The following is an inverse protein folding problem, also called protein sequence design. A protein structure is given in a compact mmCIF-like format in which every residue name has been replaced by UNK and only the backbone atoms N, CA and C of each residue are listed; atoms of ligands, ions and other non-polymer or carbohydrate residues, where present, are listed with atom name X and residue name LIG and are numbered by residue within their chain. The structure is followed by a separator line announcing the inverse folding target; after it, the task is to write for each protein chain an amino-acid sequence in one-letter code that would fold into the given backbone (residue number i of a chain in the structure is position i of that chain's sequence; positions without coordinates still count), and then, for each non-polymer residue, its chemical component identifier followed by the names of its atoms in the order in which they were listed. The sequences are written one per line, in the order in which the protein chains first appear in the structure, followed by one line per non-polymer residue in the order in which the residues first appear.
data_IF_058653144129
#
_entry.id   IF_058653144129
#
_cell.length_a   1.000
_cell.length_b   1.000
_cell.length_c   1.000
_cell.angle_alpha   90.00
_cell.angle_beta   90.00
_cell.angle_gamma   90.00
#
_symmetry.space_group_name_H-M   'P 1'
#
loop_
_entity.id
_entity.type
_entity.pdbx_description
1 polymer ?
#
# COMPACT_ATOMS: atom_id res chain seq x y z
N UNK A 1 -53.53 9.90 1.06
CA UNK A 1 -54.70 8.88 0.77
C UNK A 1 -55.23 9.39 -0.78
N UNK A 2 -54.93 8.14 -1.89
CA UNK A 2 -55.08 8.66 -2.92
C UNK A 2 -57.10 7.91 -3.17
N UNK A 3 -57.52 8.63 -3.84
CA UNK A 3 -58.92 8.44 -4.11
C UNK A 3 -58.79 8.61 -5.23
N UNK A 4 -58.96 6.91 -6.16
CA UNK A 4 -59.38 6.84 -7.29
C UNK A 4 -60.98 6.00 -7.49
N UNK A 5 -60.85 6.29 -8.77
CA UNK A 5 -62.25 5.69 -8.81
C UNK A 5 -62.95 4.48 -9.59
N UNK A 6 -63.99 4.32 -8.53
CA UNK A 6 -64.32 3.05 -9.19
C UNK A 6 -65.67 3.14 -10.25
N UNK A 7 -65.61 1.96 -11.90
CA UNK A 7 -66.68 1.85 -12.14
C UNK A 7 -68.04 1.42 -11.96
N UNK A 8 -68.79 1.37 -12.34
CA UNK A 8 -70.18 0.84 -11.95
C UNK A 8 -70.18 -0.92 -11.98
N UNK A 9 -68.69 -1.41 -12.41
CA UNK A 9 -68.64 -3.02 -12.29
C UNK A 9 -67.59 -3.44 -11.15
N UNK A 10 -67.35 -2.00 -10.60
CA UNK A 10 -65.94 -2.19 -9.34
C UNK A 10 -64.61 -2.34 -9.80
N UNK A 11 -64.43 -1.95 -10.98
CA UNK A 11 -63.29 -1.96 -11.61
C UNK A 11 -62.45 -0.48 -10.92
N UNK A 12 -61.59 -0.16 -10.44
CA UNK A 12 -60.80 0.52 -10.56
C UNK A 12 -60.36 1.33 -11.17
N UNK A 13 -60.70 2.51 -11.88
CA UNK A 13 -60.22 3.82 -12.58
C UNK A 13 -59.32 4.29 -12.19
N UNK A 14 -57.34 4.23 -12.67
CA UNK A 14 -56.67 5.22 -12.15
C UNK A 14 -56.93 6.72 -13.09
N UNK A 15 -57.37 7.96 -12.49
CA UNK A 15 -57.58 9.02 -13.21
C UNK A 15 -55.97 9.46 -14.10
N UNK A 16 -56.48 8.97 -15.26
CA UNK A 16 -55.47 9.69 -16.29
C UNK A 16 -55.05 11.45 -15.76
N UNK A 17 -54.02 11.87 -15.03
CA UNK A 17 -53.53 13.10 -15.34
C UNK A 17 -52.63 13.55 -13.44
N UNK A 18 -51.81 12.62 -13.23
CA UNK A 18 -51.01 13.08 -12.30
C UNK A 18 -49.86 13.88 -13.01
N UNK A 19 -49.44 14.96 -12.76
CA UNK A 19 -48.70 15.90 -13.45
C UNK A 19 -46.94 14.92 -13.07
N UNK A 20 -46.76 14.19 -12.31
CA UNK A 20 -46.06 13.67 -11.14
C UNK A 20 -45.67 12.49 -11.87
N UNK A 21 -46.51 12.08 -12.35
CA UNK A 21 -46.60 10.56 -13.09
C UNK A 21 -45.09 10.48 -14.53
N UNK A 22 -44.68 12.11 -15.03
CA UNK A 22 -43.11 12.13 -15.54
C UNK A 22 -42.01 11.52 -14.43
N UNK A 23 -42.22 10.22 -14.60
CA UNK A 23 -41.10 9.24 -13.56
C UNK A 23 -40.29 9.19 -14.55
N UNK A 24 -38.69 9.22 -14.80
CA UNK A 24 -37.33 9.37 -15.29
C UNK A 24 -37.15 10.24 -16.74
N UNK A 25 -37.74 11.94 -16.55
CA UNK A 25 -37.13 12.76 -17.33
C UNK A 25 -35.68 12.54 -17.54
N UNK A 26 -34.90 11.98 -16.16
CA UNK A 26 -33.08 11.80 -16.61
C UNK A 26 -32.86 11.19 -17.41
N UNK A 27 -33.51 9.87 -17.94
CA UNK A 27 -33.62 8.63 -18.48
C UNK A 27 -33.89 9.09 -19.69
N UNK A 28 -34.16 10.20 -19.96
CA UNK A 28 -34.60 10.69 -21.99
C UNK A 28 -33.34 10.77 -22.46
N UNK A 29 -33.15 10.26 -23.62
CA UNK A 29 -31.62 9.97 -24.07
C UNK A 29 -30.85 9.06 -24.47
N UNK A 30 -31.20 8.04 -23.21
CA UNK A 30 -30.03 7.12 -22.82
C UNK A 30 -30.69 5.89 -23.09
N UNK A 31 -29.76 5.21 -23.83
CA UNK A 31 -30.25 3.57 -24.54
C UNK A 31 -30.56 2.60 -23.27
N UNK A 32 -31.04 1.55 -23.96
CA UNK A 32 -30.22 0.29 -23.20
C UNK A 32 -28.60 -0.13 -23.05
N UNK A 33 -28.22 0.15 -24.47
CA UNK A 33 -26.87 0.07 -24.43
C UNK A 33 -26.15 0.84 -23.28
N UNK A 34 -26.28 2.41 -22.86
CA UNK A 34 -25.92 2.75 -21.90
C UNK A 34 -26.09 2.65 -20.60
N UNK A 35 -27.63 1.99 -20.37
CA UNK A 35 -28.21 1.42 -19.21
C UNK A 35 -27.28 0.29 -18.87
N UNK A 36 -27.21 -0.55 -19.78
CA UNK A 36 -26.00 -1.90 -19.56
C UNK A 36 -24.69 -1.54 -19.27
N UNK A 37 -24.15 -0.76 -20.11
CA UNK A 37 -22.69 -0.15 -19.88
C UNK A 37 -22.59 0.31 -18.45
N UNK A 38 -23.49 1.26 -17.53
CA UNK A 38 -24.03 1.33 -16.56
C UNK A 38 -23.90 0.49 -15.51
N UNK A 39 -24.92 -0.11 -15.57
CA UNK A 39 -24.71 -1.32 -14.83
C UNK A 39 -23.43 -2.56 -14.74
N UNK A 40 -22.85 -2.64 -15.83
CA UNK A 40 -21.81 -3.87 -15.66
C UNK A 40 -20.67 -2.62 -15.21
N UNK A 41 -20.81 -1.74 -15.19
CA UNK A 41 -19.75 -0.92 -14.28
C UNK A 41 -19.60 -0.50 -13.07
N UNK A 42 -21.11 -0.78 -12.61
CA UNK A 42 -21.80 -0.39 -11.10
C UNK A 42 -21.32 -2.05 -11.06
N UNK A 43 -21.72 -3.03 -10.89
CA UNK A 43 -21.54 -4.83 -10.84
C UNK A 43 -19.85 -4.94 -11.01
N UNK A 44 -18.68 -4.31 -11.66
CA UNK A 44 -17.20 -4.55 -11.65
C UNK A 44 -17.06 -3.44 -10.27
N UNK A 45 -17.56 -2.37 -9.65
CA UNK A 45 -17.16 -1.51 -9.14
C UNK A 45 -17.78 -2.62 -7.76
N UNK A 46 -18.80 -2.84 -7.68
CA UNK A 46 -19.43 -3.54 -6.54
C UNK A 46 -18.83 -4.79 -6.36
N UNK A 47 -18.23 -5.59 -7.22
CA UNK A 47 -17.28 -6.92 -7.73
C UNK A 47 -16.03 -6.72 -6.44
N UNK A 48 -15.10 -5.99 -7.06
CA UNK A 48 -13.80 -5.41 -6.75
C UNK A 48 -14.28 -4.98 -5.51
N UNK A 49 -15.27 -3.97 -5.20
CA UNK A 49 -15.42 -3.69 -3.81
C UNK A 49 -15.84 -4.93 -2.50
N UNK A 50 -16.13 -5.80 -2.94
CA UNK A 50 -16.64 -7.34 -2.39
C UNK A 50 -14.85 -7.72 -2.33
N UNK A 51 -14.48 -8.08 -3.66
CA UNK A 51 -12.77 -8.81 -3.47
C UNK A 51 -12.15 -8.00 -2.23
N UNK A 52 -11.99 -6.71 -2.46
CA UNK A 52 -11.36 -5.75 -1.20
C UNK A 52 -11.83 -6.35 -0.06
N UNK A 53 -12.86 -6.18 0.63
CA UNK A 53 -13.35 -6.76 1.93
C UNK A 53 -12.97 -7.96 2.33
N UNK A 54 -13.13 -8.70 1.43
CA UNK A 54 -12.89 -10.38 1.62
C UNK A 54 -11.31 -10.36 2.20
N UNK A 55 -10.26 -9.60 1.10
CA UNK A 55 -8.97 -9.37 0.95
C UNK A 55 -8.39 -8.79 2.18
N UNK A 56 -9.04 -7.66 2.61
CA UNK A 56 -9.21 -7.27 3.99
C UNK A 56 -9.14 -8.10 5.33
N UNK A 57 -10.06 -8.77 5.44
CA UNK A 57 -10.46 -10.06 6.12
C UNK A 57 -9.75 -10.79 6.06
N UNK A 58 -9.02 -11.40 5.21
CA UNK A 58 -7.53 -12.27 5.13
C UNK A 58 -6.82 -11.86 5.99
N UNK A 59 -6.71 -10.62 6.30
CA UNK A 59 -5.02 -10.62 6.90
C UNK A 59 -5.58 -10.72 8.14
N UNK A 60 -4.45 -11.75 8.84
CA UNK A 60 -4.06 -11.33 10.34
C UNK A 60 -4.51 -10.38 11.03
N UNK A 61 -5.17 -10.79 12.55
CA UNK A 61 -5.09 -9.71 13.53
C UNK A 61 -3.46 -9.37 14.23
N UNK A 62 -2.87 -10.36 14.03
CA UNK A 62 -1.14 -10.68 14.44
C UNK A 62 -0.17 -10.29 13.84
N UNK A 63 -0.81 -10.18 12.44
CA UNK A 63 0.03 -9.77 11.12
C UNK A 63 -0.43 -7.86 11.66
N UNK A 64 -1.28 -7.40 11.89
CA UNK A 64 -1.72 -6.16 11.97
C UNK A 64 -1.40 -5.57 12.90
N UNK A 65 -1.31 -6.13 14.41
CA UNK A 65 -0.44 -5.58 15.87
C UNK A 65 1.15 -5.62 15.08
N UNK A 66 1.63 -6.94 14.62
CA UNK A 66 3.21 -6.49 14.30
C UNK A 66 3.21 -5.48 13.97
N UNK A 67 2.92 -5.09 12.33
CA UNK A 67 3.01 -4.00 11.73
C UNK A 67 3.36 -2.91 12.72
N UNK A 68 1.94 -2.82 13.60
CA UNK A 68 1.78 -1.54 14.12
C UNK A 68 2.99 -1.35 15.21
N UNK A 69 3.23 -2.29 16.17
CA UNK A 69 4.12 -2.34 16.65
C UNK A 69 5.76 -2.13 16.49
N UNK A 70 5.86 -2.36 15.56
CA UNK A 70 7.55 -2.46 14.85
C UNK A 70 7.74 -0.71 14.33
N UNK A 71 6.52 0.23 14.70
CA UNK A 71 6.93 1.19 13.70
C UNK A 71 6.75 2.23 14.81
N UNK A 72 6.06 1.89 15.97
CA UNK A 72 6.27 2.82 17.84
C UNK A 72 7.04 2.30 18.43
N UNK A 73 7.71 3.59 18.75
CA UNK A 73 8.24 3.99 20.27
C UNK A 73 8.07 3.43 21.02
N UNK A 74 8.52 2.60 22.23
CA UNK A 74 8.31 2.40 23.42
C UNK A 74 7.31 3.61 24.31
N UNK A 75 6.27 2.75 25.35
CA UNK A 75 5.22 3.87 25.72
C UNK A 75 4.67 4.85 24.60
N UNK A 76 4.73 4.89 23.33
CA UNK A 76 4.23 5.44 22.62
C UNK A 76 3.03 5.01 22.03
N UNK A 77 1.89 5.70 21.39
CA UNK A 77 0.79 5.63 20.73
C UNK A 77 0.77 5.89 19.44
N UNK A 78 -0.62 5.24 18.60
CA UNK A 78 -0.48 5.08 17.11
C UNK A 78 -0.33 7.08 17.20
N UNK A 79 -0.88 7.45 17.67
CA UNK A 79 -1.25 8.93 17.60
C UNK A 79 -0.15 9.82 17.65
N UNK A 80 0.44 9.50 18.95
CA UNK A 80 1.45 10.49 19.00
C UNK A 80 3.30 9.60 18.13
N UNK A 81 3.01 8.88 17.45
CA UNK A 81 3.78 8.38 16.74
C UNK A 81 3.84 8.98 15.08
N UNK A 82 2.38 8.87 15.27
CA UNK A 82 1.57 9.93 13.73
C UNK A 82 2.24 11.06 14.02
N UNK A 83 2.34 11.68 14.86
CA UNK A 83 2.47 13.02 15.15
C UNK A 83 3.45 13.54 15.30
N UNK A 84 4.90 12.71 15.46
CA UNK A 84 6.03 12.34 15.45
C UNK A 84 6.57 12.14 14.19
N UNK A 85 5.84 11.02 13.70
CA UNK A 85 6.69 10.94 11.84
C UNK A 85 6.50 12.20 11.51
N UNK A 86 5.17 13.07 11.43
CA UNK A 86 4.26 14.29 10.60
C UNK A 86 5.10 15.16 11.05
N UNK A 87 6.09 15.45 12.40
CA UNK A 87 6.92 16.62 12.52
C UNK A 87 7.96 16.42 11.60
N UNK A 88 8.24 15.17 11.35
CA UNK A 88 9.95 14.90 10.73
C UNK A 88 9.38 15.04 9.01
N UNK A 89 8.16 15.44 8.97
CA UNK A 89 7.47 15.29 6.99
C UNK A 89 8.25 16.66 6.77
N UNK A 90 8.96 16.59 5.78
CA UNK A 90 9.48 18.08 5.16
C UNK A 90 8.39 18.70 4.39
N UNK A 91 7.77 19.61 5.10
CA UNK A 91 6.61 20.70 4.12
C UNK A 91 7.43 21.04 2.67
N UNK A 92 6.85 21.10 1.75
CA UNK A 92 6.58 21.79 0.81
C UNK A 92 6.87 23.09 1.19
N UNK A 93 7.82 24.08 0.78
CA UNK A 93 8.04 25.38 0.92
C UNK A 93 6.67 25.99 -0.01
N UNK A 94 5.72 26.80 0.89
CA UNK A 94 4.40 27.29 0.31
C UNK A 94 4.99 28.15 -0.40
N UNK A 95 5.57 27.92 -1.51
CA UNK A 95 5.38 29.70 -2.28
C UNK A 95 4.23 30.73 -2.71
N UNK A 96 4.84 31.78 -1.98
CA UNK A 96 3.60 33.09 -1.72
C UNK A 96 2.94 33.37 -3.60
N UNK A 97 1.83 33.38 -3.67
CA UNK A 97 1.01 33.51 -4.42
C UNK A 97 1.01 34.69 -5.55
N UNK A 98 2.19 35.46 -5.13
CA UNK A 98 2.32 36.77 -5.61
C UNK A 98 4.04 35.87 -6.31
N UNK A 99 4.79 35.32 -5.95
CA UNK A 99 5.71 34.51 -6.84
C UNK A 99 5.51 33.77 -7.85
N UNK A 100 4.46 33.20 -7.52
CA UNK A 100 3.69 32.31 -7.88
C UNK A 100 3.40 33.13 -9.80
N UNK A 101 2.50 34.32 -9.27
CA UNK A 101 2.11 35.15 -10.50
C UNK A 101 2.96 35.70 -10.79
N UNK A 102 4.12 36.00 -10.60
CA UNK A 102 5.59 36.45 -11.15
C UNK A 102 6.32 35.94 -11.71
N UNK A 103 6.37 34.55 -11.58
CA UNK A 103 7.31 33.40 -12.80
C UNK A 103 6.09 33.41 -13.76
N UNK A 104 4.65 33.04 -14.05
CA UNK A 104 3.96 32.71 -14.78
C UNK A 104 4.14 34.35 -15.78
N UNK A 105 4.54 35.50 -15.56
CA UNK A 105 4.22 36.29 -16.16
C UNK A 105 5.34 36.66 -16.99
N UNK A 106 6.66 36.39 -16.56
CA UNK A 106 8.28 36.57 -17.11
C UNK A 106 8.27 35.14 -18.11
N UNK A 107 7.60 34.62 -18.35
CA UNK A 107 7.91 33.50 -19.58
C UNK A 107 8.76 32.44 -19.19
N UNK A 108 9.62 33.05 -18.59
CA UNK A 108 10.63 31.77 -18.36
C UNK A 108 10.44 31.02 -17.41
N UNK A 109 9.79 29.79 -17.95
CA UNK A 109 9.34 28.56 -17.60
C UNK A 109 10.45 28.06 -16.36
N UNK A 110 11.12 28.49 -15.31
CA UNK A 110 12.15 27.20 -14.61
C UNK A 110 11.26 26.32 -14.24
N UNK A 111 11.56 25.48 -14.45
CA UNK A 111 10.68 24.13 -14.14
C UNK A 111 11.80 24.39 -12.60
N UNK A 112 10.22 24.46 -11.55
CA UNK A 112 10.09 24.15 -10.46
C UNK A 112 10.65 22.74 -10.12
N UNK A 113 11.78 22.97 -9.53
CA UNK A 113 12.12 21.60 -9.62
C UNK A 113 11.43 20.92 -8.72
N UNK A 114 10.10 19.93 -9.05
CA UNK A 114 9.28 18.88 -8.28
C UNK A 114 9.72 17.83 -8.83
N UNK A 115 11.15 17.56 -8.60
CA UNK A 115 11.61 16.04 -8.76
C UNK A 115 13.44 16.24 -8.34
N UNK A 116 13.38 17.26 -6.90
CA UNK A 116 13.86 16.75 -6.33
C UNK A 116 13.90 15.44 -6.06
N UNK A 117 14.56 14.27 -6.07
CA UNK A 117 14.35 12.96 -5.61
C UNK A 117 14.16 13.20 -4.00
N UNK A 118 12.69 12.40 -3.96
CA UNK A 118 12.33 12.70 -2.67
C UNK A 118 13.17 11.88 -1.41
N UNK A 119 14.06 12.59 -0.50
CA UNK A 119 15.02 12.32 0.39
C UNK A 119 14.06 10.71 1.02
N UNK A 120 15.14 9.57 0.64
CA UNK A 120 14.52 8.22 0.81
C UNK A 120 13.99 7.85 2.24
N UNK A 121 15.00 9.13 3.12
CA UNK A 121 13.75 8.83 4.52
C UNK A 121 12.72 9.50 4.49
N UNK A 122 12.02 10.72 3.59
CA UNK A 122 10.91 11.18 3.75
C UNK A 122 9.74 10.08 2.94
N UNK A 123 10.38 9.28 2.03
CA UNK A 123 9.62 8.30 1.57
C UNK A 123 9.17 7.35 2.34
N UNK A 124 10.20 6.76 3.44
CA UNK A 124 9.76 5.92 4.07
C UNK A 124 8.94 6.09 5.31
N UNK A 125 9.22 7.64 6.29
CA UNK A 125 8.26 8.20 6.92
C UNK A 125 7.09 8.34 6.19
N UNK A 126 6.47 8.12 5.39
CA UNK A 126 5.19 7.90 4.47
C UNK A 126 5.06 7.22 4.47
N UNK A 127 5.64 5.94 4.09
CA UNK A 127 5.20 4.59 4.34
C UNK A 127 4.65 4.17 5.85
N UNK A 128 5.74 4.75 6.82
CA UNK A 128 5.84 4.22 8.09
C UNK A 128 4.30 4.84 8.42
N UNK A 129 3.84 6.17 8.40
CA UNK A 129 2.54 6.62 8.45
C UNK A 129 1.55 6.03 8.07
N UNK A 130 1.71 5.67 6.73
CA UNK A 130 0.49 4.82 5.56
C UNK A 130 0.42 3.27 6.54
N UNK A 131 1.50 2.79 7.15
CA UNK A 131 1.38 1.46 7.27
C UNK A 131 0.71 1.57 8.84
N UNK A 132 1.25 2.43 9.64
CA UNK A 132 0.46 2.63 10.87
C UNK A 132 -1.49 3.10 10.77
N UNK A 133 -1.39 3.81 9.97
CA UNK A 133 -2.88 4.21 9.47
C UNK A 133 -3.58 3.15 8.79
N UNK A 134 -2.85 2.33 8.34
CA UNK A 134 -3.85 1.29 7.63
C UNK A 134 -3.74 -0.13 8.59
N UNK A 135 -3.13 -0.50 9.23
CA UNK A 135 -2.82 -1.07 10.30
C UNK A 135 -3.84 -0.91 11.48
N UNK A 136 -3.63 0.20 11.77
CA UNK A 136 -4.94 0.65 12.69
C UNK A 136 -6.08 0.85 12.59
N UNK A 137 -6.62 0.92 11.03
CA UNK A 137 -8.08 1.18 10.82
C UNK A 137 -8.63 0.10 10.47
N UNK A 138 -7.62 -1.27 9.95
CA UNK A 138 -8.09 -2.53 10.08
C UNK A 138 -8.41 -3.14 11.41
N UNK A 139 -7.61 -2.74 12.39
CA UNK A 139 -7.61 -3.29 13.25
C UNK A 139 -9.30 -2.50 14.07
N UNK A 140 -8.83 -1.42 14.30
CA UNK A 140 -10.50 -1.02 14.68
C UNK A 140 -11.95 -1.61 13.84
N UNK A 141 -11.91 -1.73 12.66
CA UNK A 141 -12.72 -2.66 11.86
C UNK A 141 -13.09 -3.98 12.46
N UNK A 142 -11.92 -4.74 13.34
CA UNK A 142 -12.26 -5.87 14.30
C UNK A 142 -11.99 -5.75 15.81
N UNK A 143 -13.17 -4.65 16.26
CA UNK A 143 -13.70 -4.62 17.53
C UNK A 143 -12.17 -4.25 18.31
N UNK A 144 -10.83 -3.23 18.13
CA UNK A 144 -10.35 -2.86 18.64
C UNK A 144 -10.51 -1.59 18.51
N UNK A 145 -11.26 -1.03 19.21
CA UNK A 145 -12.19 0.39 19.22
C UNK A 145 -10.89 1.51 19.80
N UNK A 146 -10.04 1.11 20.92
CA UNK A 146 -8.87 1.74 21.67
C UNK A 146 -7.81 1.90 20.92
N UNK A 147 -7.79 1.11 19.45
CA UNK A 147 -6.12 1.01 19.18
C UNK A 147 -4.86 2.08 19.22
N UNK A 148 -5.89 3.06 18.79
CA UNK A 148 -5.39 4.88 18.65
C UNK A 148 -4.53 4.96 20.09
N UNK A 149 -5.10 5.26 21.26
CA UNK A 149 -4.73 5.52 22.09
C UNK A 149 -4.10 4.59 23.12
N UNK A 150 -3.76 3.29 22.44
CA UNK A 150 -3.22 2.11 23.34
C UNK A 150 -2.01 2.41 23.02
N UNK A 151 -1.02 2.21 24.69
CA UNK A 151 0.40 2.19 24.14
C UNK A 151 1.23 0.64 23.77
N UNK A 152 2.28 1.12 23.29
CA UNK A 152 3.01 0.02 22.53
C UNK A 152 3.14 -1.53 22.94
N UNK A 153 3.60 -1.59 24.53
CA UNK A 153 3.31 -2.66 25.35
C UNK A 153 2.09 -3.11 25.90
N UNK A 154 1.10 -2.37 25.67
CA UNK A 154 -0.61 -3.23 25.66
C UNK A 154 -0.61 -4.03 24.25
N UNK A 155 -0.30 -3.09 23.49
CA UNK A 155 -0.19 -3.75 21.65
C UNK A 155 0.68 -5.47 21.64
N UNK A 156 1.72 -4.86 22.19
CA UNK A 156 2.52 -6.50 22.78
C UNK A 156 2.04 -7.22 23.52
N UNK A 157 1.14 -7.34 24.47
CA UNK A 157 0.65 -7.88 25.39
C UNK A 157 -1.04 -8.79 24.83
N UNK A 158 -1.27 -7.92 23.58
CA UNK A 158 -2.23 -8.11 22.89
C UNK A 158 -1.67 -9.52 21.67
N UNK A 159 -0.85 -9.01 21.15
CA UNK A 159 0.04 -9.93 20.00
C UNK A 159 0.04 -11.33 20.89
N UNK A 160 0.52 -11.24 22.16
CA UNK A 160 0.46 -11.96 22.97
C UNK A 160 -0.37 -13.33 23.20
N UNK A 161 -1.35 -12.41 23.28
CA UNK A 161 -2.77 -12.92 23.74
C UNK A 161 -3.19 -13.64 22.66
N UNK A 162 -3.15 -13.22 21.44
CA UNK A 162 -3.70 -13.52 19.90
C UNK A 162 -2.43 -14.95 19.38
N UNK A 163 -1.50 -14.68 19.19
CA UNK A 163 -0.18 -15.59 19.06
C UNK A 163 -0.08 -16.84 19.63
N UNK A 164 -0.54 -16.88 21.43
CA UNK A 164 0.60 -17.19 22.11
C UNK A 164 2.22 -17.25 22.03
N UNK A 165 2.82 -16.05 21.45
CA UNK A 165 3.82 -16.07 21.24
C UNK A 165 5.11 -14.87 21.78
N UNK A 166 5.74 -15.18 22.75
CA UNK A 166 6.43 -13.41 23.35
C UNK A 166 7.11 -12.76 22.17
N UNK A 167 6.68 -11.25 22.45
CA UNK A 167 7.33 -10.38 21.18
C UNK A 167 8.56 -10.66 21.05
N UNK A 168 9.28 -10.64 20.17
CA UNK A 168 10.82 -10.24 19.69
C UNK A 168 11.05 -9.04 18.57
N UNK A 169 11.51 -8.38 18.68
CA UNK A 169 11.99 -7.12 17.91
C UNK A 169 12.77 -7.98 16.89
N UNK A 170 12.43 -7.68 15.73
CA UNK A 170 12.88 -7.85 14.72
C UNK A 170 13.83 -6.90 14.41
N UNK A 171 14.55 -7.36 14.50
CA UNK A 171 16.58 -6.34 13.98
C UNK A 171 15.98 -5.80 12.71
N UNK A 172 16.81 -4.64 12.63
CA UNK A 172 16.38 -3.80 11.51
C UNK A 172 17.03 -4.02 9.98
N UNK A 173 17.34 -5.53 9.99
CA UNK A 173 17.74 -5.94 8.80
C UNK A 173 16.59 -6.77 8.59
N UNK A 174 16.21 -7.30 9.25
CA UNK A 174 14.51 -8.59 9.16
C UNK A 174 13.51 -7.75 8.96
N UNK A 175 13.81 -6.45 9.45
CA UNK A 175 12.46 -5.68 9.39
C UNK A 175 12.53 -5.29 8.15
N UNK A 176 13.02 -5.03 7.35
CA UNK A 176 13.30 -4.55 5.93
C UNK A 176 13.00 -5.90 4.97
N UNK A 177 12.43 -7.09 5.87
CA UNK A 177 12.21 -8.36 4.67
C UNK A 177 10.37 -8.18 5.29
N UNK A 178 9.65 -7.90 6.15
CA UNK A 178 8.70 -8.50 6.22
C UNK A 178 7.57 -7.15 5.31
N UNK A 179 8.22 -5.94 4.55
CA UNK A 179 7.72 -5.91 3.46
C UNK A 179 7.41 -6.40 2.18
N UNK A 180 8.59 -7.48 2.02
CA UNK A 180 8.99 -8.41 0.60
C UNK A 180 8.78 -9.46 0.99
N UNK A 181 7.83 -10.49 2.29
CA UNK A 181 7.78 -11.61 2.39
C UNK A 181 6.17 -12.23 2.27
N UNK A 182 5.95 -11.60 0.90
CA UNK A 182 5.36 -11.94 -0.28
C UNK A 182 6.39 -12.45 -1.35
N UNK A 183 7.16 -12.45 -1.35
CA UNK A 183 8.44 -12.55 -2.67
C UNK A 183 8.49 -14.66 -1.66
N UNK A 184 8.48 -15.60 -2.32
CA UNK A 184 9.49 -17.10 -1.87
C UNK A 184 10.65 -16.95 -1.04
N UNK A 185 10.87 -17.77 -0.04
CA UNK A 185 12.33 -17.73 0.21
C UNK A 185 13.74 -17.54 -1.02
N UNK A 186 14.03 -16.84 -0.91
CA UNK A 186 14.49 -16.50 -2.40
C UNK A 186 15.81 -16.86 -1.83
N UNK A 187 15.95 -17.48 -3.06
CA UNK A 187 17.72 -18.38 -3.21
C UNK A 187 18.83 -17.31 -2.78
N UNK A 188 19.66 -16.94 -2.28
CA UNK A 188 20.64 -16.47 -1.53
C UNK A 188 21.40 -16.93 -2.72
N UNK A 189 22.36 -15.53 -2.89
CA UNK A 189 23.69 -15.67 -3.57
C UNK A 189 24.80 -15.20 -3.74
N UNK A 190 26.03 -15.88 -3.43
CA UNK A 190 27.37 -15.33 -3.29
C UNK A 190 28.23 -14.65 -4.37
N UNK A 191 29.08 -13.65 -4.34
CA UNK A 191 29.87 -13.99 -5.77
C UNK A 191 31.18 -13.62 -5.51
N UNK A 192 32.38 -13.89 -6.36
CA UNK A 192 33.64 -13.49 -5.83
C UNK A 192 34.36 -12.78 -7.41
N UNK A 193 35.42 -11.94 -7.39
CA UNK A 193 36.09 -11.17 -8.06
C UNK A 193 36.99 -12.50 -8.11
N UNK A 194 37.77 -12.72 -9.38
CA UNK A 194 38.62 -13.70 -10.11
C UNK A 194 39.55 -12.47 -10.78
N UNK A 195 39.70 -11.28 -10.65
CA UNK A 195 40.77 -10.27 -10.74
C UNK A 195 41.21 -9.99 -10.16
N UNK A 196 41.36 -10.24 -9.24
CA UNK A 196 42.72 -10.14 -7.72
C UNK A 196 42.17 -8.86 -7.20
N UNK A 197 41.51 -8.21 -7.30
CA UNK A 197 40.92 -7.02 -6.74
C UNK A 197 40.52 -6.82 -5.63
N UNK A 198 39.99 -8.02 -4.84
CA UNK A 198 39.79 -8.21 -3.62
C UNK A 198 40.32 -9.75 -3.30
N UNK A 199 41.07 -10.22 -3.64
CA UNK A 199 41.95 -11.41 -3.39
C UNK A 199 40.89 -12.72 -3.02
N UNK A 200 40.36 -12.43 -3.80
CA UNK A 200 39.11 -13.75 -3.97
C UNK A 200 37.85 -13.74 -2.68
N UNK A 201 37.79 -12.47 -2.14
CA UNK A 201 36.72 -12.74 -0.96
C UNK A 201 35.09 -12.36 -1.19
N UNK A 202 34.36 -13.26 -0.58
CA UNK A 202 33.13 -14.09 -0.72
C UNK A 202 32.58 -12.82 -0.11
N UNK A 203 31.76 -12.15 -1.72
CA UNK A 203 30.23 -11.37 -1.20
C UNK A 203 29.19 -11.97 -1.47
N UNK A 204 28.38 -11.82 -0.30
CA UNK A 204 27.11 -12.00 0.37
C UNK A 204 26.97 -12.48 1.63
N UNK A 205 25.54 -12.53 1.92
CA UNK A 205 24.53 -13.12 0.92
C UNK A 205 23.63 -12.49 0.54
N UNK A 206 23.39 -12.03 -0.95
CA UNK A 206 22.01 -11.45 -1.75
C UNK A 206 21.09 -11.94 -2.35
N UNK A 207 19.60 -11.40 -2.11
CA UNK A 207 18.52 -12.05 -2.79
C UNK A 207 19.09 -12.08 -4.26
N UNK A 208 18.09 -12.83 -5.23
CA UNK A 208 18.42 -13.02 -6.59
C UNK A 208 17.53 -11.38 -6.79
N UNK A 209 16.60 -10.55 -6.90
CA UNK A 209 16.41 -9.32 -7.74
C UNK A 209 17.63 -8.33 -7.33
N UNK A 210 18.51 -8.16 -6.14
CA UNK A 210 19.35 -7.14 -6.11
C UNK A 210 20.43 -8.01 -7.05
N UNK A 211 20.60 -9.02 -6.76
CA UNK A 211 21.92 -9.38 -8.03
C UNK A 211 21.95 -9.40 -9.54
N UNK A 212 20.33 -9.48 -10.20
CA UNK A 212 19.98 -8.88 -11.39
C UNK A 212 19.81 -7.86 -11.74
N UNK A 213 20.07 -6.51 -10.24
CA UNK A 213 19.77 -5.44 -10.78
C UNK A 213 21.63 -5.05 -11.19
N UNK A 214 22.16 -5.32 -10.57
CA UNK A 214 23.44 -5.31 -10.51
C UNK A 214 24.00 -5.82 -12.00
N UNK A 215 23.55 -6.70 -12.22
CA UNK A 215 24.18 -7.83 -14.07
C UNK A 215 23.27 -6.28 -14.69
N UNK A 216 22.07 -6.09 -14.66
CA UNK A 216 21.17 -4.98 -15.80
C UNK A 216 21.92 -3.87 -15.77
N UNK A 217 22.65 -3.56 -14.34
CA UNK A 217 23.43 -2.21 -14.49
C UNK A 217 24.88 -2.05 -14.91
N UNK A 218 25.33 -3.19 -15.50
CA UNK A 218 26.65 -3.46 -15.90
C UNK A 218 27.57 -3.33 -14.47
N UNK A 219 27.64 -4.06 -13.27
CA UNK A 219 28.69 -4.20 -12.13
C UNK A 219 29.42 -5.14 -12.25
N UNK A 220 28.41 -6.22 -13.31
CA UNK A 220 29.65 -7.66 -13.53
C UNK A 220 30.24 -7.38 -15.00
N UNK A 221 30.82 -7.08 -15.28
CA UNK A 221 31.53 -7.09 -16.55
C UNK A 221 32.50 -8.00 -16.75
N UNK A 222 33.98 -8.28 -16.75
CA UNK A 222 34.48 -9.91 -16.68
C UNK A 222 35.31 -10.48 -15.29
N UNK A 223 35.07 -11.60 -15.42
CA UNK A 223 36.07 -11.97 -14.30
C UNK A 223 35.10 -11.54 -12.75
N UNK A 224 33.75 -12.44 -12.98
CA UNK A 224 33.19 -12.78 -12.03
C UNK A 224 32.73 -14.11 -11.53
N UNK A 225 32.41 -14.59 -10.46
CA UNK A 225 31.68 -15.37 -10.38
C UNK A 225 30.51 -15.79 -9.39
N UNK A 226 29.46 -16.89 -9.92
CA UNK A 226 28.08 -16.69 -8.68
C UNK A 226 28.00 -17.99 -7.76
N UNK A 227 27.40 -18.12 -7.20
CA UNK A 227 27.02 -19.23 -6.43
C UNK A 227 25.76 -18.97 -5.52
N UNK A 228 24.70 -19.96 -5.62
CA UNK A 228 23.89 -19.87 -5.09
C UNK A 228 24.39 -20.51 -3.22
N UNK A 229 23.61 -19.84 -2.39
CA UNK A 229 24.08 -20.33 -0.94
C UNK A 229 23.24 -21.32 -0.62
N UNK A 230 24.27 -22.42 0.16
CA UNK A 230 24.21 -23.99 -0.07
C UNK A 230 25.29 -24.61 -0.18
N UNK A 231 25.27 -25.85 0.96
CA UNK A 231 26.57 -26.55 0.92
C UNK A 231 26.30 -27.61 -0.41
N UNK A 232 27.34 -27.34 -0.73
CA UNK A 232 27.36 -28.03 -2.36
C UNK A 232 27.41 -27.30 -3.69
N UNK A 233 26.92 -25.99 -3.74
CA UNK A 233 26.84 -25.51 -5.45
C UNK A 233 28.34 -25.05 -5.55
N UNK A 234 28.31 -25.17 -7.03
CA UNK A 234 29.00 -25.27 -8.15
C UNK A 234 29.48 -23.37 -8.01
N UNK A 235 30.37 -22.81 -8.75
CA UNK A 235 31.02 -21.45 -8.61
C UNK A 235 30.46 -21.49 -10.46
N UNK A 236 29.43 -20.46 -10.83
CA UNK A 236 29.50 -20.11 -12.21
C UNK A 236 29.55 -19.09 -12.88
N UNK A 237 30.05 -18.61 -13.72
CA UNK A 237 29.97 -17.31 -14.62
C UNK A 237 28.86 -16.87 -15.18
N UNK A 238 28.07 -17.45 -15.20
CA UNK A 238 26.61 -17.34 -15.73
C UNK A 238 25.71 -18.14 -14.66
N UNK A 239 25.24 -16.48 -14.11
CA UNK A 239 24.21 -16.98 -13.21
C UNK A 239 22.33 -16.55 -13.90
N UNK A 240 21.53 -17.32 -13.77
CA UNK A 240 20.29 -16.71 -13.80
C UNK A 240 19.74 -16.57 -12.32
N UNK A 241 19.44 -15.43 -12.20
CA UNK A 241 18.67 -14.71 -11.20
C UNK A 241 17.32 -15.03 -11.43
N UNK A 242 16.91 -15.92 -10.61
CA UNK A 242 15.08 -15.33 -10.84
C UNK A 242 15.06 -14.80 -9.83
#
# INVERSE_FOLDING_TARGET
MEEGQFDQSGNYIRRAGDPDAEHDNWLQGLGKKDMKKAAEAHMKREQQAREQRLAADNVLVSDLLKSLIVHLEKTETPLEALARLGKRQTKPKKIPQWKLKKLKKDGEGMEVDQSGAEDPEQVRIREAITTITDAADKLLNRDYEEVYDQERELLIREYRRETGEDWVEPRPEEARGYENATSNPSRQWEFRWLDGRDGGALQGPFDGPTMKAWQDAGYFTEGVEFRPVGEGAEWSKVAAFS
#
